data_IF_088805023273
#
_entry.id   IF_088805023273
#
_cell.length_a   1.000
_cell.length_b   1.000
_cell.length_c   1.000
_cell.angle_alpha   90.00
_cell.angle_beta   90.00
_cell.angle_gamma   90.00
#
_symmetry.space_group_name_H-M   'P 1'
#
loop_
_entity.id
_entity.type
_entity.pdbx_description
1 polymer ?
#
# COMPACT_ATOMS: atom_id res chain seq x y z
N UNK A 1 -1.74 40.65 -15.66
CA UNK A 1 -1.09 39.57 -16.22
C UNK A 1 -0.64 38.92 -14.62
N UNK A 2 -0.52 39.27 -13.47
CA UNK A 2 -0.15 38.62 -12.40
C UNK A 2 -1.00 37.46 -11.82
N UNK A 3 -1.98 37.32 -11.97
CA UNK A 3 -3.09 36.75 -12.19
C UNK A 3 -3.53 35.69 -13.10
N UNK A 4 -3.17 35.14 -14.35
CA UNK A 4 -2.61 34.39 -15.05
C UNK A 4 -1.84 33.65 -14.41
N UNK A 5 -0.66 33.50 -14.30
CA UNK A 5 0.76 33.00 -14.14
C UNK A 5 0.33 32.72 -12.90
N UNK A 6 -0.45 32.69 -11.65
CA UNK A 6 -0.67 32.19 -10.65
C UNK A 6 -1.67 30.94 -10.62
N UNK A 7 -2.68 31.23 -11.66
CA UNK A 7 -3.52 30.20 -12.46
C UNK A 7 -2.99 28.99 -12.81
N UNK A 8 -2.13 29.02 -13.86
CA UNK A 8 -1.38 28.55 -15.16
C UNK A 8 -0.31 27.78 -13.58
N UNK A 9 0.43 28.30 -12.65
CA UNK A 9 1.07 27.73 -12.21
C UNK A 9 0.17 26.85 -10.98
N UNK A 10 -0.85 27.54 -10.62
CA UNK A 10 -1.95 26.04 -10.04
C UNK A 10 -1.99 25.10 -10.09
N UNK A 11 -2.79 24.95 -12.03
CA UNK A 11 -3.16 24.11 -12.74
C UNK A 11 -1.74 22.75 -12.49
N UNK A 12 -0.87 23.53 -12.77
CA UNK A 12 0.78 22.85 -13.18
C UNK A 12 0.85 22.10 -11.70
N UNK A 13 0.48 22.38 -11.16
CA UNK A 13 1.24 22.01 -9.37
C UNK A 13 -0.02 20.73 -9.26
N UNK A 14 -1.18 21.29 -9.14
CA UNK A 14 -2.62 19.70 -9.19
C UNK A 14 -2.24 18.91 -10.37
N UNK A 15 -2.16 19.17 -11.53
CA UNK A 15 -1.45 17.87 -12.46
C UNK A 15 -0.23 16.72 -12.09
N UNK A 16 0.60 18.05 -11.45
CA UNK A 16 1.54 16.96 -10.94
C UNK A 16 1.43 16.23 -9.76
N UNK A 17 0.50 16.84 -9.01
CA UNK A 17 0.18 16.00 -7.71
C UNK A 17 -1.09 14.98 -7.81
N UNK A 18 -1.41 15.08 -9.16
CA UNK A 18 -2.49 14.27 -9.53
C UNK A 18 -1.20 12.78 -9.90
N UNK A 19 -0.54 13.20 -10.62
CA UNK A 19 0.32 12.37 -11.53
C UNK A 19 1.24 11.44 -10.47
N UNK A 20 1.38 12.00 -9.05
CA UNK A 20 2.18 11.83 -8.26
C UNK A 20 1.69 10.57 -7.35
N UNK A 21 0.48 11.31 -7.04
CA UNK A 21 -0.51 10.63 -6.64
C UNK A 21 -1.32 8.93 -7.19
N UNK A 22 -1.24 8.97 -8.26
CA UNK A 22 -1.51 8.06 -9.31
C UNK A 22 -0.13 6.86 -9.13
N UNK A 23 1.01 7.53 -9.24
CA UNK A 23 1.95 6.90 -9.07
C UNK A 23 2.40 6.51 -7.62
N UNK A 24 1.99 6.80 -6.80
CA UNK A 24 1.82 6.32 -5.52
C UNK A 24 0.72 5.16 -5.46
N UNK A 25 -0.45 5.28 -6.16
CA UNK A 25 -1.59 3.98 -6.20
C UNK A 25 -1.06 3.00 -6.32
N UNK A 26 0.60 2.76 -7.71
CA UNK A 26 0.53 1.52 -8.40
C UNK A 26 1.78 1.32 -7.51
N UNK A 27 2.75 1.60 -6.96
CA UNK A 27 3.58 1.51 -6.21
C UNK A 27 3.06 0.74 -4.70
N UNK A 28 3.46 -0.86 -4.98
CA UNK A 28 2.85 -1.39 -3.28
C UNK A 28 4.27 -1.12 -2.67
N UNK A 29 4.08 -0.86 -0.94
CA UNK A 29 4.24 -1.36 -0.11
C UNK A 29 5.63 -2.48 -0.35
N UNK A 30 7.12 -2.39 -0.24
CA UNK A 30 8.39 -3.70 0.17
C UNK A 30 7.12 -4.42 0.92
N UNK A 31 7.08 -5.85 0.80
CA UNK A 31 6.64 -7.25 1.32
C UNK A 31 7.51 -6.83 2.68
N UNK A 32 8.51 -6.63 2.85
CA UNK A 32 9.43 -6.50 4.36
C UNK A 32 8.52 -5.92 5.26
N UNK A 33 8.21 -4.47 5.03
CA UNK A 33 8.11 -3.67 5.87
C UNK A 33 6.31 -4.02 5.85
N UNK A 34 5.41 -4.54 4.78
CA UNK A 34 3.91 -5.03 5.70
C UNK A 34 4.14 -6.35 6.27
N UNK A 35 5.45 -7.44 6.61
CA UNK A 35 5.33 -8.03 7.27
C UNK A 35 5.69 -7.70 8.79
N UNK A 36 6.68 -6.52 8.40
CA UNK A 36 6.62 -6.28 10.09
C UNK A 36 5.84 -5.83 10.44
N UNK A 37 4.54 -4.84 10.14
CA UNK A 37 3.67 -4.59 10.49
C UNK A 37 2.61 -5.80 11.07
N UNK A 38 2.46 -6.57 10.80
CA UNK A 38 1.54 -7.63 10.41
C UNK A 38 2.43 -8.14 11.96
N UNK A 39 3.86 -8.54 11.70
CA UNK A 39 4.08 -9.14 13.45
C UNK A 39 3.75 -7.81 14.80
N UNK A 40 4.32 -6.92 14.16
CA UNK A 40 3.61 -6.19 15.77
C UNK A 40 2.52 -6.46 16.07
N UNK A 41 1.27 -6.42 14.69
CA UNK A 41 -0.15 -6.66 14.99
C UNK A 41 -0.12 -8.20 15.58
N UNK A 42 0.15 -8.95 15.12
CA UNK A 42 0.18 -10.41 15.92
C UNK A 42 0.49 -10.48 17.16
N UNK A 43 2.08 -9.84 17.83
CA UNK A 43 2.26 -9.62 19.06
C UNK A 43 1.24 -9.10 19.86
N UNK A 44 0.30 -7.86 19.79
CA UNK A 44 -0.15 -7.70 19.94
C UNK A 44 -1.46 -8.02 20.39
N UNK A 45 -2.44 -8.71 19.45
CA UNK A 45 -3.12 -9.82 19.58
C UNK A 45 -2.87 -11.54 19.97
N UNK A 46 -1.23 -11.22 20.38
CA UNK A 46 -1.05 -12.44 20.80
C UNK A 46 -1.13 -13.54 19.85
N UNK A 47 -1.29 -13.53 18.52
CA UNK A 47 -1.46 -14.60 17.54
C UNK A 47 -0.27 -15.03 17.00
N UNK A 48 0.04 -16.55 18.14
CA UNK A 48 1.45 -17.53 17.78
C UNK A 48 1.59 -17.68 16.68
N UNK A 49 0.39 -18.29 15.88
CA UNK A 49 0.77 -18.31 14.99
C UNK A 49 0.93 -17.57 12.73
N UNK A 50 1.56 -16.53 13.93
CA UNK A 50 2.06 -15.91 12.53
C UNK A 50 3.39 -15.84 12.43
N UNK A 51 4.25 -16.35 11.64
CA UNK A 51 5.63 -16.67 10.64
C UNK A 51 5.93 -15.65 9.82
N UNK A 52 6.91 -14.61 10.14
CA UNK A 52 6.98 -13.74 9.72
C UNK A 52 8.12 -14.00 7.90
N UNK A 53 8.52 -15.14 8.24
CA UNK A 53 9.51 -15.98 6.79
C UNK A 53 8.46 -16.18 6.12
N UNK A 54 7.20 -16.76 6.47
CA UNK A 54 5.66 -17.27 5.35
C UNK A 54 5.27 -16.42 5.30
N UNK A 55 5.06 -15.31 6.17
CA UNK A 55 4.52 -13.71 5.37
C UNK A 55 5.26 -13.45 3.68
N UNK A 56 6.56 -13.38 4.16
CA UNK A 56 7.56 -12.52 2.95
C UNK A 56 7.35 -13.32 1.60
N UNK A 57 7.39 -15.05 1.53
CA UNK A 57 7.49 -15.81 0.74
C UNK A 57 5.92 -15.58 0.00
N UNK A 58 4.84 -15.46 1.02
CA UNK A 58 3.57 -15.55 -0.05
C UNK A 58 3.02 -14.04 -0.51
N UNK A 59 4.09 -13.13 -0.05
CA UNK A 59 4.01 -11.40 -0.48
C UNK A 59 4.61 -11.06 -1.55
N UNK A 60 5.13 -12.16 -2.08
CA UNK A 60 5.93 -11.76 -3.19
C UNK A 60 5.16 -11.35 -4.38
N UNK A 61 5.57 -9.91 -5.13
CA UNK A 61 5.09 -9.48 -6.16
C UNK A 61 4.78 -10.56 -7.51
N UNK A 62 3.71 -10.05 -8.10
CA UNK A 62 3.21 -11.45 -9.16
C UNK A 62 4.29 -10.58 -10.38
N UNK A 63 4.70 -12.07 -11.26
CA UNK A 63 5.63 -11.88 -12.09
C UNK A 63 5.31 -11.15 -13.09
N UNK A 64 3.51 -10.98 -13.72
CA UNK A 64 3.46 -10.48 -14.78
C UNK A 64 1.94 -9.79 -14.49
N UNK A 65 0.90 -10.05 -13.92
CA UNK A 65 -0.29 -9.81 -14.01
C UNK A 65 -0.74 -9.54 -12.37
N UNK A 66 -1.58 -8.76 -12.27
CA UNK A 66 -2.09 -8.48 -10.64
C UNK A 66 -1.52 -7.33 -9.98
N UNK A 67 -0.29 -6.92 -10.87
CA UNK A 67 0.25 -5.89 -9.48
C UNK A 67 -0.51 -4.52 -8.82
N UNK A 68 -1.58 -4.13 -10.23
CA UNK A 68 -2.71 -3.49 -9.75
C UNK A 68 -3.08 -3.70 -7.72
N UNK A 69 -4.37 -5.16 -8.19
CA UNK A 69 -4.46 -5.61 -7.31
C UNK A 69 -3.38 -5.80 -6.21
N UNK A 70 -2.46 -6.46 -6.04
CA UNK A 70 -1.55 -6.39 -5.49
C UNK A 70 -0.88 -5.40 -4.65
N UNK A 71 -0.68 -3.99 -5.26
CA UNK A 71 -0.53 -3.30 -4.61
C UNK A 71 -1.16 -2.43 -3.88
N UNK A 72 -2.77 -2.78 -4.12
CA UNK A 72 -3.73 -2.18 -3.07
C UNK A 72 -4.06 -3.39 -2.01
N UNK A 73 -3.87 -4.59 -2.33
CA UNK A 73 -3.89 -5.69 -1.25
C UNK A 73 -3.03 -5.31 -0.09
N UNK A 74 -1.25 -4.82 -0.66
CA UNK A 74 -0.63 -4.60 0.47
C UNK A 74 -0.29 -3.19 1.07
N UNK A 75 -1.50 -2.24 0.83
CA UNK A 75 -1.72 -1.04 1.13
C UNK A 75 -3.12 -0.98 2.45
N UNK A 76 -3.78 -2.37 1.79
CA UNK A 76 -5.04 -2.30 2.76
C UNK A 76 -4.25 -2.86 4.08
N UNK A 77 -3.03 -3.97 3.75
CA UNK A 77 -2.56 -4.54 5.07
C UNK A 77 -1.86 -3.71 5.86
N UNK A 78 -0.83 -2.68 5.13
CA UNK A 78 -0.22 -1.59 6.32
C UNK A 78 -1.06 -0.69 6.85
N UNK A 79 -2.49 -0.11 6.07
CA UNK A 79 -3.30 0.69 7.01
C UNK A 79 -4.00 -0.07 7.99
N UNK A 80 -3.85 -1.47 8.01
CA UNK A 80 -5.01 -2.35 8.76
C UNK A 80 -4.35 -1.75 10.54
N UNK A 81 -5.29 -1.83 11.21
CA UNK A 81 -4.78 -1.50 12.97
C UNK A 81 -5.45 -2.48 13.62
N UNK A 82 -5.51 -3.92 13.14
CA UNK A 82 -5.61 -5.04 13.69
C UNK A 82 -4.89 -6.05 12.77
N UNK A 83 -4.95 -7.39 13.22
CA UNK A 83 -4.07 -8.52 12.35
C UNK A 83 -5.38 -9.06 11.99
N UNK A 84 -6.69 -9.50 12.52
CA UNK A 84 -7.99 -9.30 11.98
C UNK A 84 -8.29 -8.81 10.55
N UNK A 85 -7.77 -7.36 10.59
CA UNK A 85 -8.52 -6.52 9.74
C UNK A 85 -7.85 -6.69 8.58
N UNK A 86 -6.16 -6.86 8.53
CA UNK A 86 -4.85 -7.09 7.87
C UNK A 86 -5.25 -8.36 6.93
N UNK A 87 -5.57 -9.78 7.82
CA UNK A 87 -6.29 -10.96 6.99
C UNK A 87 -7.50 -10.71 6.45
N UNK A 88 -8.35 -9.94 6.72
CA UNK A 88 -9.17 -9.67 5.45
C UNK A 88 -9.03 -8.45 4.47
N UNK A 89 -7.60 -7.74 4.30
CA UNK A 89 -7.18 -7.57 3.09
C UNK A 89 -7.54 -7.90 1.69
N UNK A 90 -8.57 -8.27 0.92
CA UNK A 90 -8.69 -8.96 0.02
C UNK A 90 -8.59 -8.41 -1.29
N UNK A 91 -8.28 -8.63 -2.87
CA UNK A 91 -8.54 -7.37 -3.55
C UNK A 91 -10.10 -7.91 -3.83
N UNK A 92 -10.76 -6.38 -3.68
CA UNK A 92 -12.22 -6.28 -4.19
C UNK A 92 -11.35 -6.59 -5.58
N UNK A 93 -12.01 -7.31 -6.10
CA UNK A 93 -12.33 -8.19 -7.92
C UNK A 93 -13.29 -6.68 -8.83
#
# INVERSE_FOLDING_TARGET
>A
MKLVNVALAFSLIVACAAGVLWHMELRAPPPEDVCAHLLSLAREDADARFDPRRCLRRLQPPKKFGVRPYAQRMKCMKDAGSFAAAMQCRVRA
#
